data_IF_640811227893
#
_entry.id   IF_640811227893
#
_cell.length_a   1.000
_cell.length_b   1.000
_cell.length_c   1.000
_cell.angle_alpha   90.00
_cell.angle_beta   90.00
_cell.angle_gamma   90.00
#
_symmetry.space_group_name_H-M   'P 1'
#
loop_
_entity.id
_entity.type
_entity.pdbx_description
1 polymer ?
#
# COMPACT_ATOMS: atom_id res chain seq x y z
N UNK A 1 -7.28 34.56 -12.64
CA UNK A 1 -6.53 33.84 -13.72
C UNK A 1 -7.63 32.39 -13.67
N UNK A 2 -7.77 32.01 -14.23
CA UNK A 2 -8.60 31.09 -15.34
C UNK A 2 -7.56 29.57 -14.90
N UNK A 3 -7.75 29.53 -14.07
CA UNK A 3 -6.80 27.95 -13.69
C UNK A 3 -7.74 26.68 -14.78
N UNK A 4 -6.83 26.41 -16.01
CA UNK A 4 -7.31 25.12 -16.74
C UNK A 4 -7.80 24.09 -15.80
N UNK A 5 -8.64 23.10 -16.00
CA UNK A 5 -8.92 22.11 -15.61
C UNK A 5 -8.63 21.16 -16.62
N UNK A 6 -7.89 20.56 -16.31
CA UNK A 6 -7.42 19.25 -17.39
C UNK A 6 -8.52 18.30 -17.21
N UNK A 7 -9.19 17.95 -18.07
CA UNK A 7 -9.82 16.65 -18.02
C UNK A 7 -8.66 15.50 -17.65
N UNK A 8 -8.99 14.41 -16.72
CA UNK A 8 -7.62 13.24 -17.11
C UNK A 8 -8.12 12.67 -18.31
N UNK A 9 -6.68 12.53 -18.99
CA UNK A 9 -6.77 11.65 -19.98
C UNK A 9 -7.00 10.76 -19.85
N UNK A 10 -8.29 9.94 -20.18
CA UNK A 10 -7.97 8.02 -20.56
C UNK A 10 -6.84 7.62 -20.76
N UNK A 11 -6.22 7.03 -20.18
CA UNK A 11 -4.88 6.17 -20.12
C UNK A 11 -4.93 6.06 -21.14
N UNK A 12 -3.88 6.20 -22.38
CA UNK A 12 -3.84 5.45 -24.09
C UNK A 12 -3.36 4.09 -23.31
N UNK A 13 -4.29 3.42 -24.01
CA UNK A 13 -4.30 1.79 -24.03
C UNK A 13 -2.82 1.28 -23.90
N UNK A 14 -1.76 2.07 -25.20
CA UNK A 14 -0.42 1.71 -24.56
C UNK A 14 0.05 3.01 -24.29
N UNK A 15 -0.05 3.95 -23.26
CA UNK A 15 0.38 4.93 -22.43
C UNK A 15 1.40 4.38 -21.86
N UNK A 16 2.72 5.47 -21.68
CA UNK A 16 3.55 5.37 -21.13
C UNK A 16 3.89 4.32 -19.76
N UNK A 17 2.92 4.62 -19.20
CA UNK A 17 2.75 3.77 -17.67
C UNK A 17 1.81 2.75 -17.33
N UNK A 18 1.91 1.64 -17.82
CA UNK A 18 1.17 0.76 -17.42
C UNK A 18 0.50 -0.45 -18.34
N UNK A 19 0.35 -1.43 -17.72
CA UNK A 19 -0.80 -2.27 -18.87
C UNK A 19 -0.78 -3.58 -17.28
N UNK A 20 -1.82 -4.37 -17.30
CA UNK A 20 -1.64 -5.51 -16.34
C UNK A 20 -0.38 -6.63 -16.62
N UNK A 21 0.23 -6.37 -17.45
CA UNK A 21 1.25 -7.35 -18.02
C UNK A 21 2.36 -7.39 -17.62
N UNK A 22 2.97 -6.37 -16.62
CA UNK A 22 4.26 -6.94 -15.83
C UNK A 22 3.87 -6.40 -14.29
N UNK A 23 4.36 -6.65 -14.02
CA UNK A 23 4.44 -6.36 -12.63
C UNK A 23 5.73 -6.07 -11.45
N UNK A 24 6.72 -5.82 -12.94
CA UNK A 24 7.90 -4.84 -12.51
C UNK A 24 8.77 -4.46 -13.78
N UNK A 25 8.73 -3.03 -13.94
CA UNK A 25 9.44 -2.74 -15.33
C UNK A 25 9.74 -1.71 -15.39
N UNK A 26 11.64 -1.65 -15.79
CA UNK A 26 11.92 -0.24 -15.85
C UNK A 26 12.15 -0.18 -17.67
N UNK A 27 11.28 1.16 -17.86
CA UNK A 27 11.23 1.60 -19.00
C UNK A 27 12.13 3.30 -19.29
N UNK A 28 12.50 3.67 -20.49
CA UNK A 28 13.08 4.53 -20.49
C UNK A 28 12.08 5.85 -21.17
N UNK A 29 11.86 6.71 -21.25
CA UNK A 29 10.76 7.35 -21.52
C UNK A 29 10.95 9.35 -22.09
N UNK A 30 11.09 9.63 -23.42
CA UNK A 30 11.67 11.05 -23.56
C UNK A 30 10.45 12.22 -23.58
N UNK A 31 9.99 12.75 -22.59
CA UNK A 31 9.16 13.89 -22.68
C UNK A 31 9.05 15.24 -23.69
N UNK A 32 8.84 15.55 -24.86
CA UNK A 32 9.43 16.96 -25.55
C UNK A 32 8.27 17.75 -25.06
N UNK A 33 7.40 17.50 -24.54
CA UNK A 33 6.04 18.24 -24.35
C UNK A 33 5.33 18.34 -23.30
N UNK A 34 4.72 18.93 -22.82
CA UNK A 34 3.52 18.83 -21.31
C UNK A 34 2.54 17.59 -21.68
N UNK A 35 2.68 16.38 -20.26
CA UNK A 35 1.90 15.81 -20.94
C UNK A 35 0.11 15.40 -20.15
N UNK A 36 -0.38 15.15 -20.69
CA UNK A 36 -1.96 15.06 -20.17
C UNK A 36 -1.48 14.91 -18.56
N UNK A 37 -2.28 14.98 -17.53
CA UNK A 37 -2.83 14.50 -15.93
C UNK A 37 -2.50 13.09 -16.38
N UNK A 38 -1.55 11.91 -15.34
CA UNK A 38 -1.66 11.09 -15.64
C UNK A 38 -1.96 10.22 -13.97
N UNK A 39 -3.11 9.47 -13.72
CA UNK A 39 -3.70 8.90 -12.59
C UNK A 39 -3.46 7.63 -12.66
N UNK A 40 -2.72 6.47 -12.33
CA UNK A 40 -2.99 4.90 -12.87
C UNK A 40 -3.28 4.06 -11.02
N UNK A 41 -3.46 2.88 -11.28
CA UNK A 41 -3.28 2.47 -10.08
C UNK A 41 -1.75 1.77 -9.63
N UNK A 42 -1.04 1.43 -10.73
CA UNK A 42 0.63 0.92 -10.28
C UNK A 42 1.06 2.46 -9.74
N UNK A 43 2.28 1.83 -9.42
CA UNK A 43 3.23 2.96 -8.77
C UNK A 43 4.19 2.84 -9.32
N UNK A 44 5.13 4.05 -9.21
CA UNK A 44 6.28 4.43 -10.39
C UNK A 44 7.55 5.21 -9.52
N UNK A 45 8.47 4.49 -9.45
CA UNK A 45 9.74 5.55 -9.25
C UNK A 45 10.18 6.31 -10.66
N UNK A 46 10.24 7.50 -10.81
CA UNK A 46 10.74 8.04 -11.86
C UNK A 46 12.32 8.76 -11.26
N UNK A 47 13.53 8.59 -12.38
CA UNK A 47 14.45 9.21 -12.20
C UNK A 47 14.54 10.15 -13.52
N UNK A 48 15.01 11.16 -13.14
CA UNK A 48 15.36 11.90 -14.51
C UNK A 48 16.67 12.02 -14.72
N UNK A 49 16.95 11.44 -15.82
CA UNK A 49 18.39 11.36 -16.12
C UNK A 49 19.07 12.27 -17.15
N UNK A 50 18.33 13.02 -17.88
CA UNK A 50 18.54 13.99 -18.22
C UNK A 50 17.28 15.62 -18.76
N UNK A 51 17.39 16.49 -19.21
CA UNK A 51 17.09 17.83 -19.08
C UNK A 51 16.40 18.31 -17.65
N UNK A 52 15.39 19.53 -18.05
CA UNK A 52 14.89 20.21 -16.58
C UNK A 52 13.61 20.23 -16.96
N UNK A 53 12.67 20.38 -15.80
CA UNK A 53 11.42 20.54 -15.81
C UNK A 53 10.46 20.99 -14.60
N UNK A 54 9.13 20.58 -14.60
CA UNK A 54 8.19 20.09 -13.57
C UNK A 54 7.63 19.31 -13.21
N UNK A 55 7.33 18.58 -12.61
CA UNK A 55 6.29 17.31 -11.95
C UNK A 55 5.10 18.71 -11.30
N UNK A 56 3.91 18.24 -12.15
CA UNK A 56 2.99 18.68 -10.92
C UNK A 56 2.41 17.34 -10.52
N UNK A 57 1.91 17.49 -8.88
CA UNK A 57 1.79 16.14 -8.37
C UNK A 57 1.00 16.86 -7.36
N UNK A 58 -0.50 16.02 -7.24
CA UNK A 58 -1.89 16.74 -6.78
C UNK A 58 -2.05 18.03 -7.30
N UNK A 59 -1.25 18.58 -8.00
CA UNK A 59 -1.62 20.49 -8.10
C UNK A 59 -0.41 21.24 -7.83
N UNK A 60 0.63 20.20 -6.90
CA UNK A 60 1.49 21.19 -6.47
C UNK A 60 2.67 20.77 -7.41
N UNK A 61 3.51 22.07 -7.76
CA UNK A 61 4.89 22.45 -8.41
C UNK A 61 6.49 21.85 -7.96
N UNK A 62 7.08 20.64 -8.66
CA UNK A 62 8.42 20.09 -8.11
C UNK A 62 9.04 20.81 -9.20
N UNK A 63 10.09 21.41 -8.87
CA UNK A 63 11.32 21.72 -10.12
C UNK A 63 12.76 20.27 -10.10
N UNK A 64 12.86 19.58 -11.21
CA UNK A 64 13.37 18.35 -11.56
C UNK A 64 14.31 18.82 -12.26
N UNK A 65 15.52 18.06 -11.98
CA UNK A 65 17.05 18.20 -13.20
C UNK A 65 17.61 16.43 -12.89
N UNK A 66 18.45 16.63 -13.66
CA UNK A 66 18.91 14.99 -13.73
C UNK A 66 19.23 14.37 -11.99
N UNK A 67 19.09 13.17 -11.72
CA UNK A 67 19.06 13.05 -10.58
C UNK A 67 17.82 12.84 -9.94
N UNK A 68 17.09 13.88 -9.72
CA UNK A 68 16.05 13.49 -8.92
C UNK A 68 15.30 12.71 -9.28
N UNK A 69 14.67 12.28 -8.06
CA UNK A 69 13.81 10.81 -8.29
C UNK A 69 12.51 11.12 -7.54
N UNK A 70 11.05 11.01 -8.11
CA UNK A 70 10.48 10.77 -7.83
C UNK A 70 9.76 9.82 -7.34
N UNK A 71 8.38 9.26 -6.70
CA UNK A 71 7.92 7.98 -5.92
C UNK A 71 6.29 8.64 -6.36
N UNK A 72 5.68 7.83 -7.14
CA UNK A 72 4.18 7.97 -7.17
C UNK A 72 3.56 6.98 -7.23
N UNK A 73 1.98 7.08 -6.44
CA UNK A 73 1.48 6.07 -6.01
C UNK A 73 0.57 6.26 -6.29
N UNK A 74 -0.64 5.27 -6.54
CA UNK A 74 -2.11 5.04 -7.11
C UNK A 74 -2.86 6.41 -6.38
N UNK A 75 -2.74 7.32 -5.76
CA UNK A 75 -3.40 8.51 -4.93
C UNK A 75 -3.13 9.68 -5.38
N UNK A 76 -2.29 9.65 -6.29
CA UNK A 76 -1.24 11.14 -6.64
C UNK A 76 -1.35 11.06 -8.30
N UNK A 77 -2.02 12.36 -8.70
CA UNK A 77 -1.45 12.94 -9.99
C UNK A 77 -0.85 13.61 -10.69
N UNK A 78 0.18 12.96 -11.19
CA UNK A 78 1.13 13.68 -12.14
C UNK A 78 0.90 14.16 -13.37
N UNK A 79 1.41 15.28 -13.71
CA UNK A 79 1.46 15.89 -14.91
C UNK A 79 3.16 16.13 -15.10
N UNK A 80 3.76 16.34 -16.18
CA UNK A 80 5.19 16.35 -16.51
C UNK A 80 5.75 17.31 -17.18
N UNK A 81 6.01 18.72 -17.26
CA UNK A 81 5.99 19.74 -17.92
C UNK A 81 7.77 19.88 -18.42
N UNK A 82 8.25 19.54 -19.29
CA UNK A 82 9.51 19.80 -19.72
C UNK A 82 9.80 21.31 -19.68
N UNK A 83 11.14 22.27 -19.28
CA UNK A 83 11.09 23.45 -19.82
C UNK A 83 11.25 23.71 -21.11
N UNK A 84 11.40 24.70 -21.31
CA UNK A 84 11.27 25.69 -22.68
C UNK A 84 12.44 25.05 -23.43
N UNK A 85 11.97 24.22 -24.53
CA UNK A 85 13.01 23.93 -25.24
C UNK A 85 14.18 22.71 -24.91
N UNK A 86 13.77 22.23 -23.67
CA UNK A 86 13.76 21.18 -23.10
C UNK A 86 13.48 19.79 -23.49
N UNK A 87 13.74 18.60 -23.56
CA UNK A 87 13.15 17.47 -23.57
C UNK A 87 13.64 16.18 -22.28
N UNK A 88 12.83 15.76 -21.56
CA UNK A 88 13.04 15.13 -20.03
C UNK A 88 13.49 13.63 -20.72
N UNK A 89 14.80 12.95 -20.54
CA UNK A 89 14.92 11.72 -20.23
C UNK A 89 14.79 11.27 -19.10
N UNK A 90 13.53 9.73 -18.77
CA UNK A 90 13.30 9.82 -17.93
C UNK A 90 13.33 7.93 -17.65
N UNK A 91 13.87 7.30 -16.67
CA UNK A 91 13.92 5.96 -16.34
C UNK A 91 12.53 5.83 -15.29
N UNK A 92 11.46 5.18 -15.80
CA UNK A 92 10.33 4.86 -15.05
C UNK A 92 10.40 3.41 -14.73
N UNK A 93 10.34 2.98 -13.20
CA UNK A 93 10.18 1.92 -12.69
C UNK A 93 8.78 2.13 -12.56
N UNK A 94 7.91 0.82 -13.22
CA UNK A 94 6.28 0.98 -12.59
C UNK A 94 6.70 -0.25 -12.16
N UNK A 95 5.51 -0.71 -10.93
CA UNK A 95 5.44 -1.68 -10.63
C UNK A 95 4.01 -1.73 -9.91
N UNK A 96 3.36 -3.32 -9.50
CA UNK A 96 2.23 -3.46 -8.67
C UNK A 96 2.44 -3.13 -7.12
N UNK A 97 1.92 -2.14 -6.60
CA UNK A 97 2.31 -2.03 -5.08
C UNK A 97 2.36 -3.09 -4.56
N UNK A 98 1.24 -3.89 -4.68
CA UNK A 98 0.71 -4.57 -3.82
C UNK A 98 1.65 -6.09 -3.69
N UNK A 99 2.34 -5.83 -5.00
CA UNK A 99 3.36 -7.37 -5.02
C UNK A 99 4.28 -6.95 -4.27
N UNK A 100 4.57 -5.51 -4.25
CA UNK A 100 5.86 -4.97 -3.20
C UNK A 100 5.56 -5.78 -1.48
N UNK A 101 4.19 -5.16 -1.28
CA UNK A 101 3.73 -5.30 0.30
C UNK A 101 3.41 -6.65 0.65
N UNK A 102 3.36 -7.98 -0.45
CA UNK A 102 2.97 -9.27 -0.46
C UNK A 102 4.15 -9.75 -0.02
N UNK A 103 5.74 -9.23 -0.42
CA UNK A 103 6.87 -9.74 -0.24
C UNK A 103 7.33 -8.90 1.00
N UNK A 104 6.57 -7.76 1.38
CA UNK A 104 7.54 -7.16 3.01
C UNK A 104 7.10 -7.47 3.88
N UNK A 105 8.03 -7.78 4.88
CA UNK A 105 8.10 -8.47 6.06
C UNK A 105 8.16 -7.28 7.06
N UNK A 106 8.00 -6.09 6.21
CA UNK A 106 7.96 -4.59 6.83
C UNK A 106 6.70 -4.66 7.87
N UNK A 107 7.54 -3.56 8.93
CA UNK A 107 6.00 -3.54 9.74
C UNK A 107 5.58 -2.52 9.38
N UNK A 108 5.86 -1.82 8.79
CA UNK A 108 5.48 -0.56 8.49
C UNK A 108 4.10 -0.85 7.31
N UNK A 109 3.08 -0.17 8.46
CA UNK A 109 1.85 -0.10 7.64
C UNK A 109 1.38 0.84 6.29
N UNK A 110 0.56 -0.04 5.79
CA UNK A 110 0.05 0.99 4.62
C UNK A 110 0.00 3.13 4.96
N UNK A 111 -0.56 3.08 6.09
CA UNK A 111 -0.56 4.81 6.20
C UNK A 111 0.16 5.06 6.69
N UNK A 112 1.62 4.59 7.22
CA UNK A 112 2.92 5.26 7.47
C UNK A 112 3.32 5.62 6.09
N UNK A 113 3.38 4.43 4.98
CA UNK A 113 4.33 4.54 3.62
C UNK A 113 3.18 6.03 3.15
N UNK A 114 2.10 5.70 3.30
CA UNK A 114 1.15 6.94 2.21
C UNK A 114 1.68 8.33 2.84
N UNK A 115 1.93 8.42 3.97
CA UNK A 115 2.35 9.71 5.13
C UNK A 115 4.15 9.74 4.80
N UNK A 116 4.71 8.96 4.40
CA UNK A 116 6.00 9.09 3.87
C UNK A 116 6.21 9.76 2.27
N UNK A 117 5.51 9.17 1.61
CA UNK A 117 5.59 8.99 0.25
C UNK A 117 5.47 10.60 0.06
N UNK A 118 3.62 10.99 0.76
CA UNK A 118 3.55 12.11 0.33
C UNK A 118 3.98 13.24 1.19
N UNK A 119 4.91 13.32 2.19
CA UNK A 119 5.66 13.99 2.56
C UNK A 119 6.67 14.83 2.01
N UNK A 120 7.34 13.87 1.26
CA UNK A 120 7.98 14.09 0.06
C UNK A 120 8.58 13.58 -1.27
N UNK A 121 7.05 13.97 -2.22
CA UNK A 121 7.00 13.16 -3.42
C UNK A 121 8.07 13.25 -4.50
N UNK A 122 9.09 14.29 -4.28
CA UNK A 122 10.57 14.12 -5.32
C UNK A 122 11.97 14.19 -4.49
N UNK A 123 12.71 13.69 -4.49
CA UNK A 123 14.20 14.17 -3.50
C UNK A 123 15.14 14.61 -4.97
N UNK A 124 15.69 15.75 -4.30
CA UNK A 124 17.19 16.05 -5.06
C UNK A 124 17.55 15.39 -5.33
N UNK A 125 19.14 15.29 -6.45
CA UNK A 125 20.05 14.55 -6.95
C UNK A 125 21.22 14.44 -5.93
N UNK A 126 21.27 15.32 -4.94
CA UNK A 126 21.93 15.32 -3.47
C UNK A 126 21.71 13.66 -2.69
N UNK A 127 23.06 13.26 -2.38
CA UNK A 127 22.96 12.44 -0.84
C UNK A 127 23.66 10.79 -1.44
N UNK A 128 24.03 10.49 -0.08
CA UNK A 128 24.83 8.83 -0.67
C UNK A 128 23.39 7.94 -1.05
N UNK A 129 22.17 8.02 -0.36
CA UNK A 129 21.03 7.23 -0.38
C UNK A 129 20.85 7.46 -2.24
N UNK A 130 20.79 8.75 -2.64
CA UNK A 130 20.50 9.11 -3.72
C UNK A 130 21.19 8.10 -4.90
N UNK A 131 22.34 8.55 -4.55
CA UNK A 131 23.52 7.63 -5.97
C UNK A 131 23.20 6.68 -5.41
N UNK A 132 22.63 5.86 -4.23
CA UNK A 132 22.83 4.45 -4.24
C UNK A 132 21.53 3.89 -4.96
N UNK A 133 20.41 5.29 -5.11
CA UNK A 133 19.24 4.64 -5.83
C UNK A 133 19.68 4.77 -7.54
N UNK A 134 20.26 5.89 -7.66
CA UNK A 134 20.55 5.91 -9.31
C UNK A 134 21.49 4.46 -9.58
N UNK A 135 22.27 4.16 -8.88
CA UNK A 135 23.18 2.94 -9.14
C UNK A 135 22.42 1.68 -9.61
N UNK A 136 21.12 1.47 -8.68
CA UNK A 136 20.09 0.58 -8.89
C UNK A 136 19.77 0.50 -10.06
N UNK A 137 19.21 1.63 -10.23
CA UNK A 137 18.28 1.82 -11.59
C UNK A 137 19.11 1.72 -13.09
N UNK A 138 21.03 1.99 -12.85
CA UNK A 138 21.62 1.43 -13.93
C UNK A 138 22.03 0.23 -14.04
N UNK A 139 21.82 -0.74 -12.62
CA UNK A 139 21.74 -2.33 -12.50
C UNK A 139 20.71 -3.15 -13.25
N UNK A 140 19.79 -2.29 -12.91
CA UNK A 140 18.07 -3.32 -12.97
C UNK A 140 18.35 -2.84 -14.76
N UNK A 141 18.77 -1.42 -15.14
CA UNK A 141 18.63 -1.91 -16.32
C UNK A 141 19.74 -2.40 -17.59
N UNK A 142 20.88 -3.00 -16.65
CA UNK A 142 22.08 -3.89 -17.26
C UNK A 142 21.50 -5.55 -17.23
N UNK A 143 20.39 -5.41 -16.03
CA UNK A 143 19.78 -7.09 -16.20
C UNK A 143 18.85 -7.60 -17.65
N UNK A 144 18.64 -6.40 -18.02
CA UNK A 144 17.75 -6.35 -19.91
C UNK A 144 16.55 -7.21 -19.45
N UNK A 145 16.30 -7.38 -20.56
CA UNK A 145 14.88 -8.25 -20.93
C UNK A 145 15.75 -9.97 -20.79
N UNK A 146 16.93 -10.20 -20.54
CA UNK A 146 17.35 -11.56 -20.54
C UNK A 146 16.72 -12.15 -19.40
N UNK A 147 15.86 -13.05 -19.47
CA UNK A 147 14.94 -14.45 -18.31
C UNK A 147 16.66 -15.32 -18.05
N UNK A 148 17.33 -14.82 -16.96
CA UNK A 148 18.21 -15.54 -16.47
C UNK A 148 17.80 -16.23 -14.97
N UNK A 149 18.32 -17.11 -14.59
CA UNK A 149 18.35 -17.72 -13.11
C UNK A 149 18.27 -16.59 -12.34
N UNK A 150 17.21 -16.30 -11.38
CA UNK A 150 17.04 -15.51 -10.35
C UNK A 150 17.09 -13.82 -10.95
N UNK A 151 16.83 -13.81 -12.21
CA UNK A 151 16.75 -12.09 -12.70
C UNK A 151 15.52 -11.30 -12.05
N UNK A 152 14.25 -12.48 -11.84
CA UNK A 152 13.12 -11.91 -11.40
C UNK A 152 13.70 -11.66 -9.27
N UNK A 153 13.79 -12.31 -8.64
CA UNK A 153 14.27 -11.89 -7.51
C UNK A 153 15.49 -10.90 -7.12
N UNK A 154 16.63 -10.95 -8.52
CA UNK A 154 17.36 -9.56 -8.19
C UNK A 154 16.20 -8.15 -8.41
N UNK A 155 15.46 -8.25 -9.80
CA UNK A 155 14.51 -6.99 -9.92
C UNK A 155 13.74 -6.20 -8.62
N UNK A 156 13.21 -7.56 -7.75
CA UNK A 156 12.38 -7.54 -6.63
C UNK A 156 13.01 -6.51 -5.62
N UNK A 157 14.32 -7.66 -5.52
CA UNK A 157 15.43 -7.09 -4.51
C UNK A 157 15.84 -5.21 -4.78
N UNK A 158 16.25 -5.03 -5.98
CA UNK A 158 16.29 -3.93 -6.39
C UNK A 158 15.27 -2.64 -6.11
N UNK A 159 14.30 -3.12 -6.35
CA UNK A 159 12.82 -2.28 -5.87
C UNK A 159 13.12 -1.85 -4.10
N UNK A 160 13.06 -3.05 -3.90
CA UNK A 160 12.86 -2.78 -2.18
C UNK A 160 14.16 -2.07 -2.15
N UNK A 161 15.17 -2.48 -2.31
CA UNK A 161 16.18 -1.44 -2.09
C UNK A 161 15.99 0.22 -2.35
N UNK A 162 15.56 0.11 -3.07
CA UNK A 162 15.27 1.57 -4.06
C UNK A 162 14.07 2.10 -2.72
N UNK A 163 13.12 1.64 -2.79
CA UNK A 163 12.02 2.08 -1.30
C UNK A 163 12.69 2.26 -0.24
N UNK A 164 13.54 1.46 -0.01
CA UNK A 164 14.02 1.58 2.00
C UNK A 164 15.02 2.95 1.49
N UNK A 165 15.77 3.28 0.40
CA UNK A 165 16.63 4.34 0.82
C UNK A 165 15.72 5.34 0.46
N UNK A 166 14.95 5.44 -0.45
CA UNK A 166 13.77 6.93 -0.90
C UNK A 166 13.37 6.96 0.78
N UNK A 167 12.90 5.70 1.40
CA UNK A 167 12.14 6.09 2.60
C UNK A 167 13.27 6.97 3.40
N UNK A 168 14.41 7.00 3.81
CA UNK A 168 15.40 6.69 4.44
C UNK A 168 15.45 8.84 4.28
N UNK A 169 16.07 9.02 3.24
CA UNK A 169 15.63 10.55 2.91
C UNK A 169 14.75 10.99 3.17
N UNK A 170 13.15 10.59 2.80
CA UNK A 170 11.89 10.81 3.21
C UNK A 170 11.87 11.07 4.33
N UNK A 171 12.46 10.26 5.70
CA UNK A 171 11.88 10.43 6.79
C UNK A 171 12.65 11.73 7.21
N UNK A 172 14.16 11.78 6.55
CA UNK A 172 15.16 12.55 7.44
C UNK A 172 14.82 13.99 6.99
N UNK A 173 14.18 14.00 6.20
CA UNK A 173 13.19 15.47 5.46
C UNK A 173 11.93 15.56 6.57
N UNK A 174 11.55 14.62 7.04
CA UNK A 174 9.99 14.74 7.53
C UNK A 174 10.30 15.55 8.72
N UNK A 175 11.04 15.45 9.39
CA UNK A 175 11.50 16.43 10.85
C UNK A 175 11.77 17.69 10.15
N UNK A 176 11.67 17.83 9.04
CA UNK A 176 11.37 19.72 8.68
C UNK A 176 9.93 19.77 8.02
N UNK A 177 9.33 18.69 7.50
CA UNK A 177 7.68 18.88 7.21
C UNK A 177 6.73 18.82 8.36
N UNK A 178 5.72 19.60 8.27
CA UNK A 178 4.67 19.01 8.96
C UNK A 178 3.42 19.07 8.27
N UNK A 179 2.71 18.22 8.58
CA UNK A 179 1.49 17.98 7.77
C UNK A 179 0.78 19.20 7.69
N UNK A 180 0.85 20.02 8.79
CA UNK A 180 -0.23 21.52 9.06
C UNK A 180 0.37 22.20 7.52
N UNK A 181 1.87 21.98 7.30
CA UNK A 181 2.37 22.76 5.92
C UNK A 181 2.17 22.66 4.95
N UNK A 182 1.25 21.09 4.79
CA UNK A 182 1.22 20.66 3.54
C UNK A 182 0.12 21.44 2.40
N UNK A 183 -0.17 21.49 1.35
CA UNK A 183 -1.79 21.92 0.80
C UNK A 183 -2.83 21.52 1.05
N UNK A 184 -3.65 21.78 1.04
CA UNK A 184 -5.08 21.69 1.25
C UNK A 184 -5.27 20.69 0.07
N UNK A 185 -5.46 20.34 -1.10
CA UNK A 185 -5.48 19.11 -1.85
C UNK A 185 -4.32 17.77 -1.72
N UNK A 186 -3.31 18.07 -1.25
CA UNK A 186 -2.53 17.25 -0.45
C UNK A 186 -3.40 16.43 0.60
N UNK A 187 -3.71 17.35 1.27
CA UNK A 187 -4.30 16.38 2.75
C UNK A 187 -5.43 16.09 2.59
N UNK A 188 -6.37 16.25 1.10
CA UNK A 188 -7.62 15.63 1.20
C UNK A 188 -7.33 14.50 0.38
N UNK A 189 -6.46 14.19 -0.61
CA UNK A 189 -5.92 13.18 -1.14
C UNK A 189 -5.55 12.13 -0.25
N UNK A 190 -4.77 12.70 0.63
CA UNK A 190 -4.06 11.95 1.51
C UNK A 190 -5.00 11.15 2.69
N UNK A 191 -6.10 12.20 3.05
CA UNK A 191 -6.71 11.33 4.48
C UNK A 191 -7.60 10.83 3.39
N UNK A 192 -8.62 10.84 2.36
CA UNK A 192 -9.17 9.59 1.47
C UNK A 192 -8.60 8.64 0.99
N UNK A 193 -7.47 8.45 0.96
CA UNK A 193 -6.67 7.71 0.28
C UNK A 193 -6.45 6.73 1.53
N UNK A 194 -5.98 6.93 2.88
CA UNK A 194 -5.99 6.44 3.88
C UNK A 194 -7.06 5.49 4.33
N UNK A 195 -8.48 6.06 4.08
CA UNK A 195 -9.85 6.34 5.19
C UNK A 195 -10.88 5.08 3.28
N UNK A 196 -10.48 5.45 2.68
CA UNK A 196 -11.34 4.80 1.79
C UNK A 196 -11.81 3.53 2.04
N UNK A 197 -11.15 2.57 2.69
CA UNK A 197 -12.14 1.19 2.92
C UNK A 197 -12.88 1.18 3.70
N UNK A 198 -13.03 1.82 4.43
CA UNK A 198 -14.13 2.30 5.81
C UNK A 198 -15.44 3.43 4.80
N UNK A 199 -16.57 3.67 5.38
CA UNK A 199 -17.05 4.12 5.05
C UNK A 199 -16.87 5.56 5.79
N UNK A 200 -17.00 6.21 4.14
CA UNK A 200 -16.49 7.42 4.25
C UNK A 200 -17.28 8.64 3.74
N UNK A 201 -17.62 9.76 4.43
CA UNK A 201 -18.64 11.06 3.48
C UNK A 201 -17.49 12.21 3.12
N UNK A 202 -18.16 12.98 2.77
CA UNK A 202 -17.59 14.52 2.04
C UNK A 202 -17.65 15.22 3.42
N UNK A 203 -18.47 15.04 4.21
CA UNK A 203 -18.53 15.73 5.06
C UNK A 203 -17.45 15.29 6.24
N UNK A 204 -17.41 14.44 6.44
CA UNK A 204 -16.35 13.53 7.42
C UNK A 204 -14.73 13.79 6.95
N UNK A 205 -14.96 13.83 5.74
CA UNK A 205 -13.25 14.78 4.92
C UNK A 205 -13.20 16.26 5.56
N UNK A 206 -14.20 17.00 5.59
CA UNK A 206 -14.30 18.60 5.83
C UNK A 206 -14.21 18.49 6.83
N UNK A 207 -14.83 17.85 7.74
CA UNK A 207 -14.96 17.88 9.42
C UNK A 207 -13.12 17.81 10.00
N UNK A 208 -12.18 16.89 9.43
CA UNK A 208 -11.48 15.96 9.75
C UNK A 208 -10.36 17.10 9.02
N UNK A 209 -10.15 17.52 7.61
CA UNK A 209 -8.97 18.02 7.02
C UNK A 209 -9.13 19.43 6.42
N UNK A 210 -10.64 19.96 6.27
CA UNK A 210 -10.73 21.47 6.48
C UNK A 210 -11.90 22.11 7.03
N UNK A 211 -12.55 22.24 8.21
CA UNK A 211 -13.28 22.29 9.25
C UNK A 211 -14.34 23.53 8.94
N UNK A 212 -13.28 24.32 8.07
CA UNK A 212 -13.53 25.88 7.73
C UNK A 212 -14.64 25.65 6.57
N UNK A 213 -14.00 24.66 5.77
CA UNK A 213 -14.88 24.66 4.42
C UNK A 213 -15.78 24.04 4.11
N UNK A 214 -16.52 24.01 3.24
CA UNK A 214 -17.69 23.01 2.47
C UNK A 214 -17.72 22.03 1.54
N UNK A 215 -18.65 21.08 1.44
CA UNK A 215 -18.23 19.68 0.91
C UNK A 215 -18.51 20.30 -0.77
N UNK A 216 -18.81 21.25 -0.96
CA UNK A 216 -18.97 22.12 -2.68
C UNK A 216 -17.24 22.44 -2.67
N UNK A 217 -16.81 23.29 -1.81
CA UNK A 217 -15.16 23.67 -1.98
C UNK A 217 -14.44 22.21 -1.68
N UNK A 218 -14.54 20.97 -0.98
CA UNK A 218 -13.70 19.71 -1.20
C UNK A 218 -14.06 19.36 -2.68
N UNK A 219 -15.45 19.58 -3.02
CA UNK A 219 -14.98 18.87 -4.40
C UNK A 219 -14.76 19.39 -5.35
N UNK A 220 -15.03 21.15 -5.32
CA UNK A 220 -14.21 21.58 -6.08
C UNK A 220 -12.49 21.90 -6.33
N UNK A 221 -11.77 21.64 -5.28
CA UNK A 221 -10.16 21.61 -5.18
C UNK A 221 -9.86 19.86 -5.82
N UNK A 222 -10.80 19.23 -5.55
CA UNK A 222 -10.93 17.25 -6.14
C UNK A 222 -11.20 17.58 -7.87
N UNK A 223 -11.81 18.31 -7.59
CA UNK A 223 -11.83 18.62 -9.89
C UNK A 223 -10.74 19.19 -10.11
N UNK A 224 -10.22 20.37 -9.50
CA UNK A 224 -9.25 21.07 -10.26
C UNK A 224 -7.84 19.98 -9.95
N UNK A 225 -7.77 19.68 -9.36
CA UNK A 225 -6.41 19.30 -9.43
C UNK A 225 -6.60 17.66 -9.79
N UNK A 226 -7.83 16.90 -9.42
CA UNK A 226 -7.46 15.67 -9.96
C UNK A 226 -8.46 14.72 -11.28
N UNK A 227 -9.28 16.18 -11.67
CA UNK A 227 -10.45 16.02 -12.57
C UNK A 227 -11.54 14.92 -12.11
N UNK A 228 -11.23 14.84 -10.83
CA UNK A 228 -12.63 13.89 -10.29
C UNK A 228 -13.22 14.52 -9.18
N UNK A 229 -14.58 14.20 -8.88
CA UNK A 229 -15.59 14.49 -7.83
C UNK A 229 -14.91 13.87 -6.56
N UNK A 230 -15.34 13.68 -4.77
CA UNK A 230 -14.97 13.22 -4.00
C UNK A 230 -15.85 11.70 -4.54
N UNK A 231 -16.82 11.58 -4.74
CA UNK A 231 -17.45 9.64 -5.37
C UNK A 231 -16.18 9.51 -6.10
N UNK A 232 -15.88 10.08 -7.14
CA UNK A 232 -15.11 9.32 -8.37
C UNK A 232 -14.11 8.74 -7.94
N UNK A 233 -13.23 9.69 -6.91
CA UNK A 233 -11.97 9.43 -6.22
C UNK A 233 -11.95 8.53 -5.21
N UNK A 234 -12.93 8.20 -4.52
CA UNK A 234 -13.28 7.43 -3.55
C UNK A 234 -13.28 6.44 -4.16
N UNK A 235 -13.97 6.04 -5.02
CA UNK A 235 -14.59 4.79 -5.57
C UNK A 235 -13.11 3.99 -6.56
N UNK A 236 -12.03 4.86 -6.67
CA UNK A 236 -10.89 5.38 -7.45
C UNK A 236 -9.59 4.27 -6.41
N UNK A 237 -9.95 4.93 -5.19
CA UNK A 237 -9.18 4.92 -4.05
C UNK A 237 -9.42 3.55 -3.42
N UNK A 238 -11.18 2.74 -3.53
CA UNK A 238 -11.54 1.25 -3.44
C UNK A 238 -10.96 0.67 -4.54
N UNK A 239 -11.03 0.99 -5.70
CA UNK A 239 -10.49 0.28 -6.41
C UNK A 239 -9.13 -0.22 -6.52
N UNK A 240 -8.62 0.23 -6.06
CA UNK A 240 -6.76 0.60 -6.34
C UNK A 240 -6.63 -0.91 -4.66
N UNK A 241 -7.45 -0.35 -3.82
CA UNK A 241 -7.47 -1.31 -2.56
C UNK A 241 -8.24 -2.79 -3.09
N UNK A 242 -9.15 -2.49 -3.48
CA UNK A 242 -9.56 -3.98 -4.29
C UNK A 242 -8.50 -4.89 -5.44
N UNK A 243 -8.36 -4.01 -6.18
CA UNK A 243 -6.59 -4.60 -6.96
C UNK A 243 -5.71 -5.20 -6.37
N UNK A 244 -5.69 -4.72 -5.30
CA UNK A 244 -4.93 -5.41 -4.37
C UNK A 244 -4.63 -7.03 -4.08
N UNK A 245 -6.26 -7.69 -3.90
CA UNK A 245 -6.74 -8.73 -3.14
C UNK A 245 -6.53 -9.50 -4.44
N UNK A 246 -6.60 -9.01 -5.93
CA UNK A 246 -6.50 -9.96 -7.39
C UNK A 246 -5.42 -10.41 -6.81
N UNK A 247 -4.08 -10.65 -6.37
CA UNK A 247 -3.06 -11.83 -6.27
C UNK A 247 -3.66 -12.95 -5.41
N UNK A 248 -4.81 -12.66 -4.74
CA UNK A 248 -5.32 -14.10 -4.10
C UNK A 248 -6.34 -14.70 -5.06
N UNK A 249 -6.22 -15.46 -5.55
CA UNK A 249 -6.68 -16.58 -6.96
C UNK A 249 -7.95 -16.87 -6.21
N UNK A 250 -8.13 -16.96 -4.46
CA UNK A 250 -9.23 -18.03 -4.08
C UNK A 250 -9.78 -17.13 -3.28
N UNK A 251 -9.26 -15.24 -3.22
CA UNK A 251 -10.47 -14.42 -2.62
C UNK A 251 -11.91 -14.39 -3.64
N UNK A 252 -13.12 -14.29 -2.68
CA UNK A 252 -14.23 -14.15 -3.84
C UNK A 252 -14.49 -12.37 -3.98
N UNK A 253 -14.68 -12.17 -4.89
CA UNK A 253 -15.17 -10.78 -5.01
C UNK A 253 -16.02 -10.03 -4.02
N UNK A 254 -17.04 -10.74 -3.67
CA UNK A 254 -18.00 -9.89 -2.58
C UNK A 254 -17.51 -9.75 -1.48
N UNK A 255 -16.18 -10.60 -1.09
CA UNK A 255 -15.28 -10.11 -0.18
C UNK A 255 -14.02 -8.99 -0.28
N UNK A 256 -13.87 -9.30 -1.66
CA UNK A 256 -12.53 -8.27 -1.95
C UNK A 256 -13.74 -7.18 -1.38
N UNK A 257 -14.81 -7.32 -2.52
CA UNK A 257 -15.48 -5.54 -2.54
C UNK A 257 -15.83 -4.67 -1.05
N UNK A 258 -16.35 -5.68 0.08
CA UNK A 258 -16.49 -5.33 0.90
C UNK A 258 -14.86 -4.48 1.50
N UNK A 259 -14.19 -5.22 1.83
CA UNK A 259 -12.95 -4.72 2.35
C UNK A 259 -12.34 -4.15 1.65
N UNK A 260 -12.56 -3.60 0.46
CA UNK A 260 -12.17 -2.51 0.27
C UNK A 260 -13.22 -0.93 0.19
N UNK A 261 -14.24 -1.28 0.96
CA UNK A 261 -15.30 -0.09 1.26
C UNK A 261 -16.09 -0.12 0.40
N UNK A 262 -16.95 -1.02 -0.37
CA UNK A 262 -18.02 -1.17 -1.47
C UNK A 262 -19.01 -1.67 -0.88
N UNK A 263 -20.12 -1.19 -0.43
CA UNK A 263 -21.23 -1.07 0.13
C UNK A 263 -22.31 -2.41 -0.53
N UNK A 264 -21.70 -2.35 -2.22
CA UNK A 264 -22.33 -3.87 -2.96
C UNK A 264 -21.52 -3.95 -3.82
N UNK A 265 -21.52 -4.89 -4.12
CA UNK A 265 -20.56 -6.11 -5.14
C UNK A 265 -20.91 -5.47 -6.59
N UNK A 266 -22.04 -5.37 -6.80
CA UNK A 266 -22.58 -4.40 -8.52
C UNK A 266 -21.87 -3.51 -8.27
N UNK A 267 -22.09 -2.51 -7.54
CA UNK A 267 -21.10 -1.15 -7.53
C UNK A 267 -20.15 -1.20 -7.58
N UNK A 268 -19.26 -2.53 -7.19
CA UNK A 268 -17.55 -3.04 -7.05
C UNK A 268 -17.51 -2.71 -9.07
N UNK A 269 -18.65 -4.48 -9.33
CA UNK A 269 -18.02 -4.30 -10.60
C UNK A 269 -18.48 -3.92 -11.68
N UNK A 270 -19.33 -2.67 -11.89
CA UNK A 270 -20.08 -1.65 -12.32
C UNK A 270 -18.58 -0.32 -12.57
N UNK A 271 -17.86 0.07 -11.18
CA UNK A 271 -16.95 1.03 -10.96
C UNK A 271 -15.71 -0.01 -12.18
N UNK A 272 -15.31 -1.09 -11.52
CA UNK A 272 -13.84 -1.65 -11.90
C UNK A 272 -14.25 -1.66 -13.45
N UNK A 273 -15.40 -2.33 -13.49
CA UNK A 273 -15.35 -2.19 -15.44
C UNK A 273 -15.12 -1.03 -16.25
N UNK A 274 -16.05 0.39 -15.31
CA UNK A 274 -15.95 1.61 -16.35
C UNK A 274 -14.48 2.03 -16.54
N UNK A 275 -13.67 1.87 -15.68
CA UNK A 275 -12.10 2.31 -15.15
C UNK A 275 -11.54 1.51 -16.22
N UNK A 276 -11.28 0.04 -16.42
CA UNK A 276 -10.67 -0.82 -16.69
C UNK A 276 -11.17 -1.56 -18.09
N UNK A 277 -11.97 -1.36 -18.83
CA UNK A 277 -12.54 -2.11 -19.68
C UNK A 277 -13.10 -3.40 -19.24
N UNK A 278 -12.41 -3.96 -18.24
CA UNK A 278 -12.66 -5.47 -18.05
C UNK A 278 -13.38 -5.80 -16.90
N UNK A 279 -13.99 -7.18 -17.16
CA UNK A 279 -14.40 -7.19 -15.86
C UNK A 279 -13.29 -7.92 -14.48
N UNK A 280 -13.59 -7.52 -12.97
CA UNK A 280 -12.70 -8.06 -12.06
C UNK A 280 -11.87 -9.50 -12.18
N UNK A 281 -12.93 -10.71 -13.10
CA UNK A 281 -12.74 -11.65 -13.43
C UNK A 281 -11.59 -11.88 -14.24
N UNK A 282 -12.24 -11.40 -15.22
CA UNK A 282 -10.77 -11.56 -16.50
C UNK A 282 -9.43 -10.66 -16.09
N UNK A 283 -9.90 -9.53 -15.77
CA UNK A 283 -8.25 -8.67 -15.01
C UNK A 283 -7.36 -9.55 -14.09
N UNK A 284 -8.72 -10.25 -13.46
CA UNK A 284 -7.81 -11.23 -12.61
C UNK A 284 -6.78 -12.44 -12.85
N UNK A 285 -7.22 -12.99 -14.00
CA UNK A 285 -7.24 -13.99 -14.81
C UNK A 285 -6.03 -13.71 -15.63
N UNK A 286 -5.98 -12.39 -16.23
CA UNK A 286 -4.79 -11.83 -16.73
C UNK A 286 -3.88 -11.48 -16.25
N UNK A 287 -3.82 -10.86 -15.25
CA UNK A 287 -2.71 -10.90 -13.50
C UNK A 287 -2.32 -12.17 -13.54
N UNK A 288 -2.90 -13.22 -13.16
CA UNK A 288 -2.65 -14.41 -13.08
C UNK A 288 -1.59 -15.07 -14.17
N UNK A 289 -1.99 -15.01 -15.57
CA UNK A 289 -1.65 -15.81 -16.67
C UNK A 289 -0.48 -15.41 -16.93
N UNK A 290 0.19 -13.87 -16.47
CA UNK A 290 1.02 -13.26 -17.48
C UNK A 290 2.07 -13.78 -15.92
N UNK A 291 2.04 -14.02 -14.62
CA UNK A 291 2.68 -14.11 -13.83
C UNK A 291 3.33 -15.94 -13.86
N UNK A 292 2.48 -16.75 -14.72
CA UNK A 292 3.33 -18.10 -15.02
C UNK A 292 4.69 -18.62 -15.18
N UNK A 293 5.23 -17.10 -16.16
CA UNK A 293 6.94 -17.22 -16.23
C UNK A 293 7.66 -16.78 -15.13
N UNK A 294 6.64 -16.34 -13.63
CA UNK A 294 7.87 -16.03 -12.68
C UNK A 294 6.62 -16.78 -11.98
N UNK A 295 7.56 -18.22 -11.19
CA UNK A 295 6.92 -19.15 -10.27
C UNK A 295 7.35 -18.26 -8.87
N UNK A 296 7.16 -16.97 -8.44
CA UNK A 296 7.43 -16.21 -7.44
C UNK A 296 6.33 -16.33 -6.97
N UNK A 297 5.00 -16.07 -7.47
CA UNK A 297 3.65 -15.76 -7.12
C UNK A 297 3.15 -17.13 -6.42
N UNK A 298 3.51 -18.53 -6.88
CA UNK A 298 3.13 -19.78 -5.45
C UNK A 298 4.29 -19.88 -4.76
N UNK A 299 4.45 -18.67 -3.75
CA UNK A 299 4.36 -18.60 -2.54
C UNK A 299 3.49 -19.32 -1.30
N UNK A 300 3.51 -20.29 -1.12
CA UNK A 300 2.35 -21.15 -0.18
C UNK A 300 1.11 -20.49 -0.79
N UNK A 301 0.40 -21.70 -1.88
CA UNK A 301 -0.84 -21.81 -2.48
C UNK A 301 -1.51 -22.07 -1.25
N UNK A 302 -2.53 -21.29 -0.38
CA UNK A 302 -3.04 -21.31 0.93
C UNK A 302 -4.06 -22.69 0.24
N UNK A 303 -4.90 -23.14 0.75
CA UNK A 303 -5.79 -24.28 -0.16
C UNK A 303 -6.96 -23.19 0.52
N UNK A 304 -7.78 -23.49 -0.28
CA UNK A 304 -9.14 -22.34 0.39
C UNK A 304 -9.33 -22.61 1.42
N UNK A 305 -9.56 -23.87 1.86
CA UNK A 305 -10.34 -24.00 3.41
C UNK A 305 -9.61 -23.19 4.33
N UNK A 306 -8.27 -22.89 4.37
CA UNK A 306 -6.59 -22.24 4.98
C UNK A 306 -6.88 -20.67 4.39
N UNK A 307 -7.19 -20.53 3.99
CA UNK A 307 -7.24 -18.93 3.82
C UNK A 307 -8.54 -18.11 4.45
N UNK A 308 -9.34 -19.28 4.27
CA UNK A 308 -10.98 -18.95 4.69
C UNK A 308 -10.93 -19.21 5.98
N UNK A 309 -10.25 -19.88 6.91
CA UNK A 309 -10.01 -19.94 8.06
C UNK A 309 -9.28 -18.99 8.77
N UNK A 310 -8.90 -18.47 8.17
CA UNK A 310 -7.23 -17.35 8.50
C UNK A 310 -8.13 -15.95 8.19
N UNK A 311 -8.83 -15.65 7.34
CA UNK A 311 -10.14 -14.83 7.24
C UNK A 311 -10.83 -14.63 8.33
N UNK A 312 -11.49 -15.72 8.39
CA UNK A 312 -12.32 -15.92 9.61
C UNK A 312 -11.95 -15.54 11.06
N UNK A 313 -10.30 -15.99 11.27
CA UNK A 313 -10.12 -15.91 12.52
C UNK A 313 -9.84 -14.09 12.35
N UNK A 314 -9.52 -13.66 11.31
CA UNK A 314 -9.05 -12.32 11.80
C UNK A 314 -10.28 -11.44 11.58
N UNK A 315 -11.36 -11.51 10.85
CA UNK A 315 -12.94 -10.81 11.03
C UNK A 315 -13.83 -10.85 12.59
N UNK A 316 -13.27 -12.59 13.13
CA UNK A 316 -13.84 -12.79 14.93
C UNK A 316 -12.83 -12.49 15.39
N UNK A 317 -11.69 -11.56 15.49
CA UNK A 317 -10.30 -11.85 16.73
C UNK A 317 -10.81 -11.51 17.90
N UNK A 318 -11.58 -10.42 18.15
CA UNK A 318 -11.93 -9.80 18.99
C UNK A 318 -13.24 -10.59 19.94
N UNK A 319 -14.09 -11.48 19.36
CA UNK A 319 -14.95 -12.49 19.89
C UNK A 319 -13.77 -13.38 20.45
N UNK A 320 -14.79 -14.60 21.21
CA UNK A 320 -14.49 -15.83 21.16
C UNK A 320 -14.39 -16.47 20.09
N UNK A 321 -13.57 -17.27 19.86
CA UNK A 321 -13.82 -18.04 18.65
C UNK A 321 -13.62 -19.61 19.10
N UNK A 322 -14.68 -20.16 18.85
CA UNK A 322 -15.21 -21.74 18.70
C UNK A 322 -14.51 -22.71 17.60
N UNK A 323 -14.12 -23.32 17.58
CA UNK A 323 -13.44 -24.27 16.40
C UNK A 323 -14.58 -24.97 15.97
N UNK A 324 -16.11 -25.32 16.32
CA UNK A 324 -16.98 -25.94 15.72
C UNK A 324 -17.59 -25.18 15.28
N UNK A 325 -17.72 -23.85 15.69
CA UNK A 325 -18.68 -22.78 14.58
C UNK A 325 -17.83 -22.53 13.69
N UNK A 326 -16.81 -22.01 13.42
CA UNK A 326 -15.78 -21.69 12.43
C UNK A 326 -15.80 -23.03 11.63
N UNK A 327 -15.62 -24.13 12.06
CA UNK A 327 -15.61 -24.95 10.58
C UNK A 327 -16.97 -25.37 10.18
N UNK A 328 -18.17 -25.31 11.01
CA UNK A 328 -19.21 -25.36 10.28
C UNK A 328 -19.87 -24.19 9.60
N UNK A 329 -19.64 -23.04 9.77
CA UNK A 329 -20.04 -21.43 8.76
C UNK A 329 -18.51 -21.94 7.62
N UNK A 330 -17.47 -22.59 8.11
CA UNK A 330 -16.54 -22.60 6.46
C UNK A 330 -16.67 -24.41 5.97
N UNK A 331 -17.70 -24.80 6.37
CA UNK A 331 -18.02 -25.98 5.71
C UNK A 331 -16.75 -26.90 5.36
N UNK A 332 -16.00 -27.47 6.42
CA UNK A 332 -14.97 -27.96 6.40
C UNK A 332 -14.62 -29.12 7.94
N UNK A 333 -13.33 -29.52 8.20
CA UNK A 333 -13.93 -30.14 9.34
C UNK A 333 -12.43 -29.72 10.59
N UNK A 334 -12.47 -30.10 11.65
CA UNK A 334 -11.61 -29.72 12.62
C UNK A 334 -10.09 -30.41 12.01
N UNK A 335 -9.95 -31.39 11.44
CA UNK A 335 -8.76 -32.61 11.21
C UNK A 335 -8.30 -32.15 9.59
N UNK A 336 -9.04 -31.25 8.51
CA UNK A 336 -8.54 -30.39 7.37
C UNK A 336 -8.19 -28.97 8.30
N UNK A 337 -8.60 -28.86 8.71
CA UNK A 337 -7.61 -27.47 9.21
C UNK A 337 -6.95 -27.68 9.75
N UNK A 338 -6.88 -28.32 10.75
CA UNK A 338 -5.29 -28.39 11.72
C UNK A 338 -4.44 -29.08 10.62
N UNK A 339 -4.26 -30.19 10.29
CA UNK A 339 -3.50 -30.36 8.97
C UNK A 339 -3.08 -29.49 8.35
N UNK A 340 -3.85 -28.10 8.02
CA UNK A 340 -3.47 -27.40 6.76
C UNK A 340 -2.54 -26.02 7.72
N UNK A 341 -3.09 -25.44 8.80
CA UNK A 341 -2.34 -24.83 9.95
C UNK A 341 -0.99 -25.78 10.05
N UNK A 342 -0.94 -26.76 10.49
CA UNK A 342 0.17 -27.30 10.43
C UNK A 342 0.92 -27.41 9.78
N UNK A 343 0.62 -27.81 8.36
CA UNK A 343 1.81 -28.17 7.49
C UNK A 343 2.07 -26.58 6.60
N UNK A 344 0.94 -25.49 6.47
CA UNK A 344 1.25 -24.37 6.41
C UNK A 344 1.63 -23.54 6.78
N UNK A 345 1.58 -23.45 7.79
CA UNK A 345 1.73 -22.63 8.47
C UNK A 345 2.72 -22.88 10.13
N UNK A 346 3.18 -24.09 10.23
CA UNK A 346 3.72 -24.63 11.64
C UNK A 346 3.28 -24.12 12.50
N UNK A 347 1.99 -23.59 12.63
CA UNK A 347 1.00 -23.10 13.70
C UNK A 347 -0.35 -23.50 14.26
N UNK A 348 -0.94 -23.25 14.93
CA UNK A 348 -2.41 -23.73 15.58
C UNK A 348 -3.25 -22.55 15.03
N UNK A 349 -4.29 -23.18 14.61
CA UNK A 349 -5.42 -21.39 14.75
C UNK A 349 -5.54 -20.69 15.66
N UNK A 350 -5.31 -21.46 16.90
CA UNK A 350 -5.22 -20.23 18.61
C UNK A 350 -3.88 -19.82 18.42
N UNK A 351 -2.71 -20.26 17.75
CA UNK A 351 -1.57 -19.51 17.56
C UNK A 351 -1.69 -18.33 16.90
N UNK A 352 -2.51 -18.69 15.61
CA UNK A 352 -2.70 -17.39 14.67
C UNK A 352 -3.89 -16.19 15.53
N UNK A 353 -4.85 -16.32 15.56
CA UNK A 353 -5.11 -16.23 16.38
C UNK A 353 -4.78 -15.18 17.25
N UNK A 354 -4.25 -15.58 17.85
CA UNK A 354 -2.94 -14.80 19.43
C UNK A 354 -2.27 -13.97 18.73
N UNK A 355 -2.07 -13.92 17.61
CA UNK A 355 -0.90 -12.93 16.82
C UNK A 355 -1.63 -12.28 16.06
N UNK A 356 -3.19 -12.44 16.00
CA UNK A 356 -3.77 -11.42 15.41
C UNK A 356 -4.46 -10.27 16.51
N UNK A 357 -4.74 -10.78 17.62
CA UNK A 357 -4.99 -9.84 18.82
C UNK A 357 -3.35 -9.30 19.23
N UNK A 358 -2.48 -9.68 19.06
CA UNK A 358 -1.48 -9.09 19.30
C UNK A 358 -1.19 -7.97 18.67
N UNK A 359 -1.44 -7.78 17.30
CA UNK A 359 -1.17 -7.20 15.92
C UNK A 359 -2.44 -6.18 16.57
N UNK A 360 -3.52 -6.18 16.95
CA UNK A 360 -4.60 -5.25 17.29
C UNK A 360 -4.34 -4.38 18.67
N UNK A 361 -3.75 -5.01 19.28
CA UNK A 361 -3.13 -4.33 20.59
C UNK A 361 -2.31 -3.69 20.74
N UNK A 362 -0.76 -4.01 20.04
CA UNK A 362 0.36 -2.65 19.36
C UNK A 362 -0.36 -1.81 18.83
N UNK A 363 -1.50 -1.78 17.83
CA UNK A 363 -2.53 -0.51 17.38
C UNK A 363 -2.77 0.14 17.95
N UNK A 364 -3.15 0.00 19.09
CA UNK A 364 -4.40 0.49 20.12
C UNK A 364 -2.97 0.80 21.02
N UNK A 365 -2.08 0.09 21.50
CA UNK A 365 -0.90 0.97 22.21
C UNK A 365 -0.06 2.08 21.96
N UNK A 366 -0.47 2.22 20.45
CA UNK A 366 0.98 2.97 19.45
C UNK A 366 -0.30 4.14 19.22
N UNK A 367 -1.74 3.92 19.07
CA UNK A 367 -2.81 5.18 18.59
C UNK A 367 -3.35 5.62 19.58
N UNK A 368 -3.51 5.07 20.68
CA UNK A 368 -4.66 5.51 21.96
C UNK A 368 -4.24 5.29 23.40
N UNK A 369 -4.79 6.07 23.84
CA UNK A 369 -4.19 6.32 25.68
C UNK A 369 -5.22 5.34 26.26
N UNK A 370 -5.59 4.25 25.71
CA UNK A 370 -6.87 3.57 26.21
C UNK A 370 -6.20 2.82 27.66
N UNK A 371 -6.42 2.41 29.04
CA UNK A 371 -5.89 1.75 29.70
C UNK A 371 -5.58 0.18 29.57
N UNK A 372 -4.46 -0.25 29.70
CA UNK A 372 -3.87 -1.59 29.04
C UNK A 372 -5.22 -2.67 29.58
N UNK A 373 -5.90 -2.47 30.05
CA UNK A 373 -7.42 -3.54 30.91
C UNK A 373 -7.95 -3.39 29.46
N UNK A 374 -8.49 -2.17 29.44
CA UNK A 374 -9.26 -1.66 28.14
C UNK A 374 -8.87 -2.30 26.87
N UNK A 375 -7.27 -2.05 26.51
CA UNK A 375 -6.76 -2.60 25.04
C UNK A 375 -6.86 -4.08 25.30
N UNK A 376 -6.55 -5.39 26.25
CA UNK A 376 -6.98 -6.50 26.47
C UNK A 376 -8.39 -6.77 26.21
N UNK A 377 -9.16 -6.11 26.63
CA UNK A 377 -10.73 -6.37 26.25
C UNK A 377 -11.03 -6.22 24.71
N UNK A 378 -10.48 -5.11 24.22
CA UNK A 378 -10.99 -4.91 22.60
C UNK A 378 -10.23 -5.42 22.07
N UNK A 379 -9.13 -5.58 22.50
CA UNK A 379 -8.00 -6.98 21.47
C UNK A 379 -8.73 -8.39 21.36
N UNK A 380 -9.79 -8.62 21.78
CA UNK A 380 -10.22 -10.21 22.48
C UNK A 380 -10.31 -10.99 23.43
N UNK A 381 -9.02 -10.32 24.21
CA UNK A 381 -7.60 -11.28 24.95
C UNK A 381 -8.82 -11.84 26.60
N UNK A 382 -9.52 -10.47 26.83
CA UNK A 382 -10.58 -10.95 28.08
C UNK A 382 -10.20 -10.49 29.38
N UNK A 383 -8.91 -10.48 29.64
CA UNK A 383 -7.67 -10.13 30.63
C UNK A 383 -6.58 -9.54 30.28
N UNK A 384 -6.03 -8.49 30.91
CA UNK A 384 -4.71 -7.55 30.59
C UNK A 384 -3.93 -8.67 31.30
N UNK A 385 -3.79 -9.49 32.25
CA UNK A 385 -2.77 -10.54 32.29
C UNK A 385 -2.49 -11.58 31.60
N UNK A 386 -3.90 -12.39 30.71
CA UNK A 386 -3.65 -13.16 29.31
C UNK A 386 -2.81 -12.47 28.61
N UNK A 387 -3.53 -11.21 28.12
CA UNK A 387 -2.67 -10.08 26.99
C UNK A 387 -1.21 -10.30 27.25
N UNK A 388 -0.49 -9.60 28.99
CA UNK A 388 0.36 -9.24 28.69
C UNK A 388 1.57 -10.23 28.66
N UNK A 389 1.38 -11.43 29.10
CA UNK A 389 1.76 -12.67 29.01
C UNK A 389 2.20 -13.73 27.66
N UNK A 390 0.75 -13.07 26.70
CA UNK A 390 0.84 -13.66 25.15
C UNK A 390 1.73 -12.13 24.53
N UNK A 391 1.92 -11.25 24.64
CA UNK A 391 2.49 -10.33 24.08
C UNK A 391 3.95 -10.44 24.32
N UNK A 392 3.94 -10.49 25.98
CA UNK A 392 5.89 -10.57 26.16
C UNK A 392 5.85 -11.60 25.06
N UNK A 393 5.43 -12.79 25.67
CA UNK A 393 6.31 -14.03 24.91
C UNK A 393 6.45 -13.52 23.04
N UNK A 394 5.74 -13.26 22.59
CA UNK A 394 5.53 -12.94 20.84
C UNK A 394 6.33 -11.50 21.07
N UNK A 395 6.52 -10.64 21.26
CA UNK A 395 7.24 -9.49 21.02
C UNK A 395 8.46 -8.95 22.16
N UNK A 396 9.05 -10.02 23.26
CA UNK A 396 9.80 -9.98 23.95
C UNK A 396 9.65 -8.56 24.95
N UNK A 397 8.32 -7.35 24.96
CA UNK A 397 7.99 -6.15 25.95
C UNK A 397 6.77 -6.60 26.15
N UNK A 398 6.76 -6.02 27.45
CA UNK A 398 5.32 -5.43 28.18
C UNK A 398 4.79 -4.77 27.40
N UNK A 399 3.25 -4.72 27.44
CA UNK A 399 2.91 -3.80 27.06
C UNK A 399 2.74 -2.11 27.05
N UNK A 400 3.42 -1.92 28.16
CA UNK A 400 3.73 -1.24 28.59
C UNK A 400 5.10 -0.55 28.47
N UNK A 401 5.95 -1.33 28.39
CA UNK A 401 6.84 -1.36 27.58
C UNK A 401 6.89 -0.74 26.59
N UNK A 402 6.24 -1.49 25.77
CA UNK A 402 5.82 -1.19 24.07
C UNK A 402 5.34 0.20 23.88
N UNK A 403 4.43 0.79 24.49
CA UNK A 403 3.85 1.75 24.68
C UNK A 403 4.91 2.97 24.94
N UNK A 404 5.58 2.72 25.77
CA UNK A 404 6.70 4.11 26.26
C UNK A 404 8.01 3.92 25.33
N UNK A 405 8.07 3.09 24.73
CA UNK A 405 8.93 2.46 23.70
C UNK A 405 8.23 3.17 22.34
N UNK A 406 7.00 3.19 21.78
CA UNK A 406 6.23 4.00 20.37
C UNK A 406 6.52 5.25 20.89
N UNK A 407 6.42 5.95 22.06
CA UNK A 407 6.32 7.09 22.15
C UNK A 407 7.46 7.98 22.40
N UNK A 408 8.43 7.31 22.47
CA UNK A 408 9.93 7.98 22.77
C UNK A 408 10.39 8.22 21.31
N UNK A 409 9.66 7.90 20.20
CA UNK A 409 10.24 7.50 18.63
C UNK A 409 11.78 6.56 18.69
N UNK A 410 12.21 5.72 19.72
CA UNK A 410 13.16 4.65 19.57
C UNK A 410 12.96 3.94 18.78
N UNK A 411 13.50 3.99 17.40
CA UNK A 411 13.76 3.02 16.70
C UNK A 411 15.14 2.03 17.31
N UNK A 412 14.46 0.82 17.63
CA UNK A 412 15.70 -0.04 18.31
C UNK A 412 16.69 -0.91 16.75
N UNK A 413 17.59 -0.39 16.47
CA UNK A 413 18.89 -1.07 15.33
C UNK A 413 19.43 -2.44 15.72
N UNK A 414 18.62 -3.13 17.22
CA UNK A 414 18.78 -4.96 17.47
C UNK A 414 17.37 -5.25 16.89
N UNK A 415 17.91 -6.03 16.02
CA UNK A 415 16.54 -6.98 15.43
C UNK A 415 16.66 -7.92 16.44
N UNK A 416 16.13 -8.22 17.83
CA UNK A 416 15.73 -9.39 18.07
C UNK A 416 15.01 -10.59 17.35
N UNK A 417 15.98 -11.52 17.15
CA UNK A 417 15.60 -12.74 16.09
C UNK A 417 13.95 -13.47 16.94
N UNK A 418 13.09 -13.85 16.62
CA UNK A 418 11.70 -13.96 16.70
C UNK A 418 12.28 -15.75 17.68
N UNK A 419 12.41 -15.62 19.08
CA UNK A 419 12.56 -16.89 19.88
C UNK A 419 11.08 -17.82 19.44
N UNK A 420 12.20 -19.03 18.73
CA UNK A 420 11.05 -20.05 18.54
C UNK A 420 10.56 -20.35 19.66
N UNK A 421 9.06 -20.79 19.62
CA UNK A 421 8.50 -20.99 20.52
C UNK A 421 8.80 -22.94 21.14
N UNK A 422 9.60 -22.83 22.47
CA UNK A 422 9.87 -24.11 22.86
C UNK A 422 8.26 -25.16 22.61
N UNK A 423 8.27 -25.96 22.06
CA UNK A 423 7.54 -26.71 23.02
C UNK A 423 7.17 -26.99 24.03
N UNK A 424 5.92 -27.28 24.90
CA UNK A 424 6.05 -27.47 25.71
C UNK A 424 5.24 -28.72 26.09
N UNK A 425 6.04 -29.96 26.47
CA UNK A 425 5.46 -31.25 26.70
C UNK A 425 3.68 -31.16 27.33
#
# INVERSE_FOLDING_TARGET
>A
MNKKIYPLCEPPRNGIFCGPDKYLKLQEYTVSTEMCPIMEFDSYFILVKKGRGIFIINGEKFAVEPGCISWIQCSQVLTICPDFNEQLQLWVCSYDYQLLNYYSFSRISFNEEQEIVNSLPVIGPAGSEVEQIIHLFDQFQKLGKKKSYGSAILRSSFLRKIELLYNRVAQSAKASYQFESFPLSRKISLYIATHSNAPLTASDVVDNVCPSSSEASLNHTLLVVTGLNFGQYLNRMRLAHAMAYFLYDNLPFNYISSISGFNKEISFFRHFKAITDMTPLAYREQMLSNGKDGRIYRGTIMSEPLLSAITYLYDNMTEPVDANIMTRDLYTTKNILRSQFKEKLNASYKDILLQFRVRYAESLLATTNLPILDIAIESGFGSDRTMTRVFFNINGLSPGEFRKRQRRGEQDEKGIPPKTIKESR
#
